data_IF_123925083538
#
_entry.id   IF_123925083538
#
_cell.length_a   1.000
_cell.length_b   1.000
_cell.length_c   1.000
_cell.angle_alpha   90.00
_cell.angle_beta   90.00
_cell.angle_gamma   90.00
#
_symmetry.space_group_name_H-M   'P 1'
#
loop_
_entity.id
_entity.type
_entity.pdbx_description
1 polymer ?
#
# COMPACT_ATOMS: atom_id res chain seq x y z
N UNK A 1 -29.36 7.34 0.00
CA UNK A 1 -29.34 8.62 0.12
C UNK A 1 -27.38 8.21 0.27
N UNK A 2 -26.91 9.29 0.06
CA UNK A 2 -25.77 10.17 -0.26
C UNK A 2 -25.55 10.21 1.20
N UNK A 3 -24.31 9.58 2.01
CA UNK A 3 -23.47 9.78 3.32
C UNK A 3 -22.49 10.64 2.83
N UNK A 4 -21.08 10.59 2.18
CA UNK A 4 -20.38 11.73 1.92
C UNK A 4 -20.22 11.86 0.30
N UNK A 5 -19.16 12.56 0.04
CA UNK A 5 -18.64 12.36 -1.52
C UNK A 5 -17.87 11.71 -2.49
N UNK A 6 -17.22 10.57 -1.59
CA UNK A 6 -16.36 9.39 -1.84
C UNK A 6 -15.86 8.60 -0.89
N UNK A 7 -16.05 7.24 -1.06
CA UNK A 7 -15.52 5.78 -0.45
C UNK A 7 -14.21 5.36 -0.46
N UNK A 8 -13.02 5.36 0.27
CA UNK A 8 -12.07 4.71 -0.16
C UNK A 8 -12.11 3.24 0.68
N UNK A 9 -11.28 2.30 0.39
CA UNK A 9 -11.11 1.02 1.23
C UNK A 9 -9.91 0.80 0.83
N UNK A 10 -9.40 0.70 2.17
CA UNK A 10 -7.60 0.04 2.21
C UNK A 10 -7.17 -0.98 2.69
N UNK A 11 -6.29 -1.82 2.35
CA UNK A 11 -6.33 -2.53 3.10
C UNK A 11 -4.16 -2.57 3.38
N UNK A 12 -3.87 -2.65 5.27
CA UNK A 12 -2.68 -2.26 5.67
C UNK A 12 -2.27 -4.15 6.42
N UNK A 13 -1.38 -4.44 5.55
CA UNK A 13 -1.10 -5.67 6.25
C UNK A 13 0.24 -5.59 6.51
N UNK A 14 1.18 -3.96 7.07
CA UNK A 14 2.66 -3.75 7.30
C UNK A 14 2.39 -4.40 8.55
N UNK A 15 1.85 -4.29 9.55
CA UNK A 15 1.63 -5.28 10.79
C UNK A 15 1.79 -6.42 11.22
N UNK A 16 1.86 -6.86 12.29
CA UNK A 16 1.01 -8.54 12.32
C UNK A 16 0.10 -8.55 12.70
N UNK A 17 -1.24 -7.72 12.67
CA UNK A 17 -2.42 -7.84 12.89
C UNK A 17 -3.28 -6.58 11.23
N UNK A 18 -3.49 -6.97 10.25
CA UNK A 18 -3.68 -6.84 9.50
C UNK A 18 -5.44 -5.32 9.76
N UNK A 19 -5.22 -4.49 9.09
CA UNK A 19 -6.23 -3.78 9.16
C UNK A 19 -7.30 -3.61 7.85
N UNK A 20 -8.26 -3.34 7.65
CA UNK A 20 -9.27 -3.18 7.23
C UNK A 20 -10.27 -1.89 6.98
N UNK A 21 -9.82 -0.82 6.44
CA UNK A 21 -10.40 0.60 6.03
C UNK A 21 -10.93 1.07 5.46
N UNK A 22 -12.29 1.20 5.99
CA UNK A 22 -13.14 2.05 4.76
C UNK A 22 -13.52 3.48 5.49
N UNK A 23 -12.97 4.56 4.45
CA UNK A 23 -12.69 6.00 4.62
C UNK A 23 -13.84 6.47 3.96
N UNK A 24 -15.10 7.28 4.65
CA UNK A 24 -15.85 8.11 3.68
C UNK A 24 -15.44 9.74 4.06
N UNK A 25 -15.54 10.27 2.81
CA UNK A 25 -14.66 11.39 2.88
C UNK A 25 -15.65 12.48 1.80
N UNK A 26 -15.85 13.47 2.83
CA UNK A 26 -16.46 14.70 2.63
C UNK A 26 -18.34 14.34 3.03
N UNK A 27 -18.05 13.69 4.77
CA UNK A 27 -19.49 13.30 4.87
C UNK A 27 -19.82 14.69 6.33
N UNK A 28 -21.04 14.76 5.91
CA UNK A 28 -21.86 15.76 7.22
C UNK A 28 -21.42 14.72 8.81
N UNK A 29 -21.29 15.17 9.97
CA UNK A 29 -21.65 14.73 10.97
C UNK A 29 -23.06 13.72 11.16
N UNK A 30 -23.80 14.20 10.98
CA UNK A 30 -25.01 13.21 10.80
C UNK A 30 -25.31 11.95 9.95
N UNK A 31 -24.31 12.01 9.18
CA UNK A 31 -23.78 11.07 7.60
C UNK A 31 -22.81 10.05 8.02
N UNK A 32 -22.05 10.80 9.02
CA UNK A 32 -20.25 10.28 9.53
C UNK A 32 -21.25 8.92 10.77
N UNK A 33 -22.05 9.38 11.11
CA UNK A 33 -22.51 8.26 12.47
C UNK A 33 -23.63 7.37 12.03
N UNK A 34 -24.03 7.15 10.61
CA UNK A 34 -24.33 6.25 10.07
C UNK A 34 -23.81 5.28 8.84
N UNK A 35 -22.93 5.67 9.04
CA UNK A 35 -21.70 5.20 8.11
C UNK A 35 -21.84 4.00 8.82
N UNK A 36 -21.08 3.38 9.94
CA UNK A 36 -20.77 2.16 10.01
C UNK A 36 -22.50 0.94 9.79
N UNK A 37 -23.14 1.64 10.33
CA UNK A 37 -24.25 0.95 9.88
C UNK A 37 -24.79 0.88 8.63
N UNK A 38 -24.29 1.61 8.09
CA UNK A 38 -24.36 1.69 6.08
C UNK A 38 -24.06 0.15 5.84
N UNK A 39 -22.46 0.24 6.19
CA UNK A 39 -21.61 -0.95 5.91
C UNK A 39 -21.90 -2.07 6.20
N UNK A 40 -22.31 -2.35 7.54
CA UNK A 40 -23.09 -3.83 7.88
C UNK A 40 -23.99 -4.14 7.34
N UNK A 41 -25.21 -3.26 6.35
CA UNK A 41 -25.87 -3.55 6.24
C UNK A 41 -25.62 -3.62 4.34
N UNK A 42 -24.91 -3.62 3.92
CA UNK A 42 -24.33 -3.47 2.89
C UNK A 42 -23.49 -4.87 2.94
N UNK A 43 -22.60 -5.31 3.88
CA UNK A 43 -21.85 -6.63 4.13
C UNK A 43 -22.78 -7.65 4.51
N UNK A 44 -23.93 -7.45 5.13
CA UNK A 44 -25.50 -8.41 5.72
C UNK A 44 -26.15 -8.41 4.75
N UNK A 45 -26.42 -7.75 3.59
CA UNK A 45 -27.06 -8.28 2.00
C UNK A 45 -25.63 -8.97 1.30
N UNK A 46 -24.99 -8.42 1.09
CA UNK A 46 -23.78 -9.23 0.25
C UNK A 46 -23.85 -10.76 0.80
N UNK A 47 -23.48 -11.15 2.14
CA UNK A 47 -24.03 -12.38 2.78
C UNK A 47 -24.74 -13.07 2.66
N UNK A 48 -26.15 -12.63 2.36
CA UNK A 48 -27.43 -13.18 2.26
C UNK A 48 -27.70 -13.76 0.83
N UNK A 49 -26.76 -13.26 -0.02
CA UNK A 49 -26.86 -13.34 -1.11
C UNK A 49 -25.56 -14.16 -2.00
N UNK A 50 -24.53 -14.17 -0.94
CA UNK A 50 -23.39 -15.07 -1.54
C UNK A 50 -22.94 -13.67 -2.42
N UNK A 51 -21.42 -13.91 -2.36
CA UNK A 51 -20.27 -12.83 -3.12
C UNK A 51 -20.55 -13.48 -4.76
N UNK A 52 -20.84 -12.76 -5.76
CA UNK A 52 -20.76 -13.26 -6.98
C UNK A 52 -19.39 -13.52 -7.65
N UNK A 53 -19.57 -15.15 -7.95
CA UNK A 53 -18.16 -16.03 -8.29
C UNK A 53 -17.27 -15.38 -9.69
N UNK A 54 -18.70 -14.93 -10.52
CA UNK A 54 -17.93 -14.01 -11.54
C UNK A 54 -17.07 -12.14 -10.95
N UNK A 55 -17.68 -11.82 -10.13
CA UNK A 55 -16.66 -10.94 -9.43
C UNK A 55 -15.35 -11.58 -8.62
N UNK A 56 -15.49 -12.64 -8.30
CA UNK A 56 -14.45 -13.09 -7.08
C UNK A 56 -13.42 -13.84 -7.87
N UNK A 57 -13.69 -14.03 -9.81
CA UNK A 57 -12.77 -14.71 -10.33
C UNK A 57 -11.96 -13.55 -11.05
N UNK A 58 -12.85 -12.50 -11.57
CA UNK A 58 -12.11 -11.22 -11.94
C UNK A 58 -11.07 -10.51 -11.18
N UNK A 59 -11.84 -10.44 -9.75
CA UNK A 59 -10.61 -9.66 -8.73
C UNK A 59 -9.39 -10.88 -9.02
N UNK A 60 -9.66 -11.81 -8.79
CA UNK A 60 -8.40 -12.69 -8.58
C UNK A 60 -7.64 -12.93 -9.51
N UNK A 61 -8.14 -13.20 -11.24
CA UNK A 61 -7.52 -13.03 -12.20
C UNK A 61 -6.72 -11.43 -12.07
N UNK A 62 -7.19 -10.25 -11.92
CA UNK A 62 -6.99 -9.10 -11.34
C UNK A 62 -5.80 -8.94 -10.84
N UNK A 63 -5.47 -9.23 -9.48
CA UNK A 63 -4.45 -9.78 -8.49
C UNK A 63 -3.54 -10.36 -8.86
N UNK A 64 -3.39 -12.10 -9.54
CA UNK A 64 -2.65 -12.37 -10.21
C UNK A 64 -1.92 -11.63 -11.46
N UNK A 65 -2.89 -10.73 -12.45
CA UNK A 65 -2.06 -10.65 -13.31
C UNK A 65 -1.13 -8.94 -12.59
N UNK A 66 -1.62 -8.51 -11.32
CA UNK A 66 -0.22 -7.39 -10.98
C UNK A 66 0.30 -7.99 -10.04
N UNK A 67 0.32 -9.27 -9.56
CA UNK A 67 1.46 -10.06 -8.88
C UNK A 67 3.03 -10.29 -9.85
N UNK A 68 2.06 -10.73 -11.36
CA UNK A 68 3.53 -10.48 -12.61
C UNK A 68 3.83 -9.26 -13.05
N UNK A 69 3.07 -8.50 -12.96
CA UNK A 69 3.40 -7.11 -13.77
C UNK A 69 4.26 -6.47 -12.36
N UNK A 70 5.46 -6.67 -12.61
CA UNK A 70 6.45 -5.36 -11.76
C UNK A 70 6.36 -4.09 -12.14
N UNK A 71 5.40 -3.59 -11.38
CA UNK A 71 5.64 -1.50 -11.79
C UNK A 71 7.01 -1.46 -11.33
N UNK A 72 7.61 -0.69 -12.80
CA UNK A 72 8.94 0.17 -12.31
C UNK A 72 9.36 0.88 -11.81
N UNK A 73 8.28 1.35 -10.20
CA UNK A 73 8.84 2.04 -9.15
C UNK A 73 9.68 1.96 -8.80
N UNK A 74 10.13 -0.04 -7.67
CA UNK A 74 10.98 -0.20 -7.42
C UNK A 74 11.85 -1.08 -7.96
N UNK A 75 12.89 -1.65 -7.78
CA UNK A 75 13.77 -2.44 -8.23
C UNK A 75 13.43 -3.95 -7.48
N UNK A 76 13.40 -4.67 -8.61
CA UNK A 76 12.76 -6.46 -7.88
C UNK A 76 12.95 -6.94 -6.91
N UNK A 77 14.41 -6.56 -6.72
CA UNK A 77 15.06 -6.92 -5.24
C UNK A 77 14.55 -6.60 -3.99
N UNK A 78 13.74 -5.46 -4.34
CA UNK A 78 13.70 -4.30 -3.04
C UNK A 78 12.10 -5.10 -3.02
N UNK A 79 12.00 -5.21 -4.21
CA UNK A 79 10.01 -5.69 -3.80
C UNK A 79 10.10 -7.38 -3.66
N UNK A 80 10.65 -7.87 -3.89
CA UNK A 80 11.19 -9.35 -3.29
C UNK A 80 11.51 -9.68 -1.81
N UNK A 81 12.53 -8.44 -1.45
CA UNK A 81 12.50 -8.26 -0.16
C UNK A 81 11.28 -7.50 0.84
N UNK A 82 10.38 -7.02 0.22
CA UNK A 82 9.37 -6.42 1.03
C UNK A 82 8.40 -8.00 1.03
N UNK A 83 8.35 -8.46 -0.02
CA UNK A 83 7.23 -9.73 -0.27
C UNK A 83 7.83 -10.75 1.26
N UNK A 84 8.93 -10.80 0.68
CA UNK A 84 9.51 -11.85 1.57
C UNK A 84 9.61 -11.71 3.29
N UNK A 85 9.31 -10.23 3.40
CA UNK A 85 9.67 -9.65 4.88
C UNK A 85 8.13 -9.85 5.18
N UNK A 86 6.81 -9.75 4.63
CA UNK A 86 5.73 -9.43 4.75
C UNK A 86 5.07 -11.40 5.14
N UNK A 87 5.46 -12.03 3.81
CA UNK A 87 5.30 -13.45 4.54
C UNK A 87 5.64 -13.99 5.30
N UNK A 88 7.12 -13.37 5.97
CA UNK A 88 7.64 -13.58 7.17
C UNK A 88 6.96 -13.58 8.29
N UNK A 89 6.56 -12.02 8.05
CA UNK A 89 6.17 -11.51 9.70
C UNK A 89 4.72 -12.19 9.69
N UNK A 90 3.54 -12.43 9.00
CA UNK A 90 2.06 -12.89 9.19
C UNK A 90 2.59 -14.10 9.26
N UNK A 91 3.34 -15.48 8.44
CA UNK A 91 3.13 -16.80 8.12
C UNK A 91 4.68 -17.35 9.36
N UNK A 92 5.36 -16.80 9.10
CA UNK A 92 6.77 -17.34 9.62
C UNK A 92 7.51 -17.78 8.17
N UNK A 93 6.77 -17.99 7.07
CA UNK A 93 7.69 -18.37 6.01
C UNK A 93 7.87 -17.18 4.73
N UNK A 94 9.09 -16.82 4.55
CA UNK A 94 9.47 -15.80 3.55
C UNK A 94 9.27 -16.05 2.10
N UNK A 95 9.26 -17.40 1.99
CA UNK A 95 9.12 -17.84 0.40
C UNK A 95 7.11 -17.88 -0.02
N UNK A 96 6.10 -17.52 0.47
CA UNK A 96 5.07 -17.83 0.78
C UNK A 96 4.43 -16.57 -0.01
N UNK A 97 5.24 -15.35 -0.48
CA UNK A 97 4.74 -13.99 -1.48
C UNK A 97 5.69 -14.45 -2.40
N UNK A 98 6.59 -14.90 -2.77
CA UNK A 98 7.76 -15.61 -3.94
C UNK A 98 7.04 -15.81 -5.24
N UNK A 99 5.89 -17.41 -4.25
CA UNK A 99 5.47 -18.55 -4.72
C UNK A 99 4.15 -18.37 -5.16
N UNK A 100 3.70 -16.90 -6.01
CA UNK A 100 3.23 -16.39 -6.33
C UNK A 100 1.68 -17.65 -6.79
N UNK A 101 2.37 -17.96 -7.74
CA UNK A 101 1.68 -19.03 -8.76
C UNK A 101 0.83 -19.99 -7.85
N UNK A 102 1.56 -20.78 -6.20
CA UNK A 102 0.76 -21.91 -5.52
C UNK A 102 0.05 -21.08 -4.87
N UNK A 103 0.02 -19.51 -4.10
CA UNK A 103 -1.03 -19.45 -3.49
C UNK A 103 -2.06 -19.27 -4.71
N UNK A 104 -2.18 -18.41 -5.81
CA UNK A 104 -3.32 -18.03 -6.77
C UNK A 104 -4.09 -19.66 -7.34
N UNK A 105 -3.23 -20.30 -7.23
CA UNK A 105 -3.89 -22.24 -7.40
C UNK A 105 -4.40 -22.67 -5.77
N UNK A 106 -4.49 -21.56 -4.83
CA UNK A 106 -4.97 -22.21 -3.50
C UNK A 106 -6.19 -21.53 -3.64
N UNK A 107 -6.03 -20.35 -3.69
CA UNK A 107 -7.47 -19.29 -3.81
C UNK A 107 -8.03 -19.65 -4.54
N UNK A 108 -8.21 -20.69 -5.96
CA UNK A 108 -8.63 -20.59 -6.92
C UNK A 108 -9.96 -21.77 -6.23
N UNK A 109 -9.11 -22.57 -5.62
CA UNK A 109 -9.89 -23.94 -4.59
C UNK A 109 -10.46 -23.34 -3.77
N UNK A 110 -10.02 -22.49 -2.99
CA UNK A 110 -10.91 -21.88 -1.90
C UNK A 110 -12.39 -21.17 -2.55
N UNK A 111 -12.07 -20.33 -3.42
CA UNK A 111 -13.31 -19.66 -4.00
C UNK A 111 -14.04 -20.64 -4.83
N UNK A 112 -13.74 -21.79 -5.18
CA UNK A 112 -14.66 -22.85 -5.41
C UNK A 112 -15.61 -23.85 -4.09
N UNK A 113 -15.15 -23.81 -2.83
CA UNK A 113 -15.32 -23.90 -1.48
C UNK A 113 -16.11 -23.21 -0.65
N UNK A 114 -16.55 -21.91 -1.70
CA UNK A 114 -17.46 -20.58 -0.70
C UNK A 114 -16.62 -20.20 0.39
N UNK A 115 -15.02 -20.29 0.54
CA UNK A 115 -14.23 -19.68 1.23
C UNK A 115 -14.27 -18.15 1.69
N UNK A 116 -14.29 -17.16 0.78
CA UNK A 116 -14.75 -16.06 1.02
C UNK A 116 -15.87 -15.52 1.67
N UNK A 117 -16.93 -15.91 1.73
CA UNK A 117 -18.06 -15.80 2.44
C UNK A 117 -18.15 -15.91 3.64
N UNK A 118 -16.75 -17.02 4.34
CA UNK A 118 -16.27 -17.14 5.58
C UNK A 118 -15.61 -16.26 5.78
N UNK A 119 -14.74 -15.96 5.03
CA UNK A 119 -14.11 -14.55 5.61
C UNK A 119 -14.33 -13.25 5.64
N UNK A 120 -15.17 -12.96 4.57
CA UNK A 120 -16.04 -11.89 5.01
C UNK A 120 -16.92 -11.54 6.20
N UNK A 121 -17.48 -12.78 6.61
CA UNK A 121 -17.98 -12.74 7.63
C UNK A 121 -17.01 -12.44 9.43
N UNK A 122 -15.92 -13.67 9.12
CA UNK A 122 -15.46 -13.22 10.17
C UNK A 122 -14.48 -11.73 10.43
N UNK A 123 -14.23 -11.04 8.92
CA UNK A 123 -13.40 -10.10 8.93
C UNK A 123 -14.58 -8.70 9.24
N UNK A 124 -15.95 -8.96 9.56
CA UNK A 124 -17.09 -8.24 9.79
C UNK A 124 -17.38 -8.45 10.97
N UNK A 125 -17.36 -9.60 11.69
CA UNK A 125 -18.08 -9.92 13.02
C UNK A 125 -17.29 -9.00 14.57
N UNK A 126 -16.49 -8.49 14.41
CA UNK A 126 -15.99 -7.51 15.57
C UNK A 126 -16.99 -6.26 15.05
N UNK A 127 -16.85 -5.77 16.36
CA UNK A 127 -17.14 -4.16 16.24
C UNK A 127 -16.02 -3.29 15.81
N UNK A 128 -16.56 -2.57 14.90
CA UNK A 128 -15.34 -1.70 14.36
C UNK A 128 -15.08 -0.21 15.00
N UNK A 129 -13.42 0.10 14.91
CA UNK A 129 -13.45 1.21 15.72
C UNK A 129 -13.80 2.53 14.82
N UNK A 130 -14.21 3.21 14.66
CA UNK A 130 -14.68 4.79 14.01
C UNK A 130 -14.14 6.07 14.69
N UNK A 131 -13.38 6.44 13.71
CA UNK A 131 -12.43 7.54 14.01
C UNK A 131 -13.44 8.72 12.73
N UNK A 132 -13.21 9.96 13.73
CA UNK A 132 -14.03 10.93 12.38
C UNK A 132 -13.34 11.53 13.19
N UNK A 133 -12.34 12.25 11.66
CA UNK A 133 -11.54 13.42 11.60
C UNK A 133 -12.90 15.03 11.26
N UNK A 134 -12.48 15.93 12.03
CA UNK A 134 -13.16 17.13 12.06
C UNK A 134 -12.28 18.00 11.26
N UNK A 135 -12.34 19.08 10.31
CA UNK A 135 -11.40 19.94 10.16
C UNK A 135 -11.99 21.00 10.60
N UNK A 136 -10.30 21.51 11.72
CA UNK A 136 -10.18 22.33 12.13
C UNK A 136 -9.50 23.97 11.20
N UNK A 137 -9.78 24.96 11.73
CA UNK A 137 -10.04 26.22 11.21
C UNK A 137 -8.36 26.40 11.76
N UNK A 138 -7.14 26.40 10.94
CA UNK A 138 -6.19 26.48 11.43
C UNK A 138 -5.84 27.65 12.24
N UNK A 139 -5.23 27.21 13.47
CA UNK A 139 -5.26 28.51 14.18
C UNK A 139 -4.21 29.67 13.30
N UNK A 140 -4.89 31.14 13.68
CA UNK A 140 -4.05 31.54 12.65
C UNK A 140 -2.20 31.94 13.53
N UNK A 141 -1.54 31.11 13.09
CA UNK A 141 -0.49 31.10 13.68
C UNK A 141 0.01 33.04 12.79
N UNK A 142 0.28 33.96 14.55
CA UNK A 142 0.83 34.92 14.19
C UNK A 142 2.24 35.26 13.61
N UNK A 143 2.54 33.86 13.19
CA UNK A 143 4.17 33.99 12.70
C UNK A 143 4.07 35.19 11.34
N UNK A 144 4.90 36.04 11.26
CA UNK A 144 5.55 36.43 10.23
C UNK A 144 5.15 35.82 9.04
N UNK A 145 4.70 36.54 7.97
CA UNK A 145 4.42 35.87 6.43
C UNK A 145 5.98 35.21 5.83
N UNK A 146 5.73 33.68 5.93
CA UNK A 146 6.60 33.88 4.70
C UNK A 146 7.21 33.87 3.82
N UNK A 147 7.97 34.66 3.74
CA UNK A 147 8.42 35.43 2.73
C UNK A 147 8.83 34.51 1.22
N UNK A 148 7.66 34.54 0.25
CA UNK A 148 8.40 33.22 -0.67
C UNK A 148 7.97 34.24 -2.15
N UNK A 149 8.97 35.07 -1.74
CA UNK A 149 9.42 35.99 -2.85
C UNK A 149 9.96 35.16 -3.95
N UNK A 150 9.96 33.81 -3.76
CA UNK A 150 10.71 33.04 -5.15
C UNK A 150 11.88 33.33 -5.43
N UNK A 151 12.57 33.98 -4.80
CA UNK A 151 14.22 33.34 -5.36
C UNK A 151 15.02 32.95 -3.83
N UNK A 152 14.96 31.94 -4.48
CA UNK A 152 16.38 30.41 -3.96
C UNK A 152 17.45 31.30 -4.04
N UNK A 153 18.03 31.94 -3.24
CA UNK A 153 19.28 32.89 -3.75
C UNK A 153 20.62 31.79 -2.43
N UNK A 154 21.06 30.96 -3.59
CA UNK A 154 22.05 30.28 -2.96
C UNK A 154 23.04 31.16 -2.75
N UNK A 155 23.50 31.63 -1.79
CA UNK A 155 24.60 32.42 -1.78
C UNK A 155 25.89 32.35 -2.22
N UNK A 156 26.05 30.80 -2.81
CA UNK A 156 27.35 30.00 -3.48
C UNK A 156 26.21 28.67 -4.38
N UNK A 157 25.49 28.95 -5.47
CA UNK A 157 25.23 27.83 -6.31
C UNK A 157 26.36 27.00 -6.82
N UNK A 158 26.15 25.79 -6.10
CA UNK A 158 26.85 24.78 -6.37
C UNK A 158 27.33 24.26 -7.66
N UNK A 159 28.49 24.39 -7.61
CA UNK A 159 29.36 23.99 -8.91
C UNK A 159 30.54 22.72 -8.85
N UNK A 160 30.97 21.97 -10.07
CA UNK A 160 31.02 21.00 -10.32
C UNK A 160 32.50 20.73 -9.73
N UNK A 161 33.08 22.11 -8.82
CA UNK A 161 34.23 22.25 -7.97
C UNK A 161 33.86 21.66 -6.83
N UNK A 162 32.62 21.71 -6.37
CA UNK A 162 32.05 21.77 -5.02
C UNK A 162 32.14 20.31 -4.78
N UNK A 163 32.06 19.63 -5.86
CA UNK A 163 32.29 18.52 -5.67
C UNK A 163 33.79 17.51 -5.68
N UNK A 164 32.96 16.64 -4.36
CA UNK A 164 34.76 16.18 -3.65
C UNK A 164 35.02 15.46 -4.81
N UNK A 165 36.57 14.83 -4.50
CA UNK A 165 37.08 13.78 -5.59
C UNK A 165 36.25 12.70 -5.88
N UNK A 166 35.59 12.27 -4.78
CA UNK A 166 35.18 11.04 -4.58
C UNK A 166 33.94 10.66 -5.63
N UNK A 167 33.44 12.18 -6.47
CA UNK A 167 32.21 12.07 -7.09
C UNK A 167 32.49 12.06 -8.68
N UNK A 168 34.16 12.17 -8.71
CA UNK A 168 34.61 12.28 -10.05
C UNK A 168 35.10 11.50 -10.05
N UNK A 169 35.44 9.90 -9.56
CA UNK A 169 36.37 9.18 -9.65
C UNK A 169 34.88 7.70 -10.40
N UNK A 170 35.32 7.50 -11.67
CA UNK A 170 34.30 6.41 -12.02
C UNK A 170 34.46 5.27 -10.84
N UNK A 171 32.96 4.79 -10.52
CA UNK A 171 32.98 3.69 -9.26
C UNK A 171 33.97 2.25 -9.95
N UNK A 172 34.91 1.66 -9.20
CA UNK A 172 35.33 0.76 -9.60
C UNK A 172 34.79 -0.21 -9.12
N UNK A 173 35.46 -1.74 -9.00
CA UNK A 173 35.16 -2.85 -8.81
C UNK A 173 35.36 -2.74 -7.32
N UNK A 174 34.98 -3.28 -6.23
CA UNK A 174 34.62 -2.98 -5.42
C UNK A 174 34.18 -4.53 -4.60
N UNK A 175 34.72 -5.22 -4.08
CA UNK A 175 34.21 -6.16 -3.04
C UNK A 175 33.33 -6.00 -1.60
N UNK A 176 32.33 -5.97 -2.20
CA UNK A 176 31.51 -5.62 -0.48
C UNK A 176 31.43 -6.97 0.22
N UNK A 177 31.57 -8.38 0.45
CA UNK A 177 31.25 -9.59 0.56
C UNK A 177 32.54 -10.38 -0.02
N UNK A 178 33.11 -11.34 1.05
CA UNK A 178 34.64 -12.23 1.01
C UNK A 178 33.73 -12.86 -0.54
N UNK A 179 34.48 -12.87 -1.36
CA UNK A 179 34.21 -13.71 -2.22
C UNK A 179 32.75 -12.96 -3.45
N UNK A 180 32.02 -12.03 -2.88
CA UNK A 180 31.17 -11.25 -3.80
C UNK A 180 31.99 -10.04 -4.22
N UNK A 181 32.20 -9.74 -6.10
CA UNK A 181 32.39 -8.57 -6.89
C UNK A 181 31.02 -7.60 -7.04
N UNK A 182 31.20 -6.08 -7.07
CA UNK A 182 30.15 -5.33 -7.45
C UNK A 182 30.76 -5.01 -8.72
N UNK A 183 30.51 -5.41 -9.86
CA UNK A 183 30.52 -4.49 -11.13
C UNK A 183 29.99 -3.73 -11.67
N UNK A 184 30.11 -2.28 -11.81
CA UNK A 184 29.64 -1.51 -12.15
C UNK A 184 29.86 -1.57 -13.84
N UNK A 185 28.87 -1.15 -14.25
CA UNK A 185 28.38 -1.42 -15.95
C UNK A 185 28.23 0.40 -16.25
N UNK A 186 28.96 1.51 -16.73
CA UNK A 186 28.56 2.63 -17.05
C UNK A 186 27.29 2.46 -17.98
N UNK A 187 25.91 2.94 -17.77
CA UNK A 187 25.20 3.41 -18.48
C UNK A 187 25.96 4.15 -19.91
N UNK A 188 25.57 3.88 -20.93
CA UNK A 188 26.35 4.57 -22.22
C UNK A 188 24.96 5.29 -22.55
N UNK A 189 25.26 6.76 -22.29
CA UNK A 189 24.65 7.49 -22.93
C UNK A 189 24.58 7.93 -24.24
#
# INVERSE_FOLDING_TARGET
QKLGADIDIGFDDSTLQPVLELVLRGATEGSARKFAAAVRKAVDGILAEGIPQELLLASLNAAEFASLERPGTLPDGVLDAINASTGWLHTGDPALLLHTDRLFASLREKMAAGWFDGLLRELFAPAPVQVVQVPTLPEKEEGEPIRTDGKLVLEHPLTVADLGDGARTAPGERELLAGAQLVHHPLAG
#
